data_IF_759727619262
#
_entry.id   IF_759727619262
#
_cell.length_a   1.000
_cell.length_b   1.000
_cell.length_c   1.000
_cell.angle_alpha   90.00
_cell.angle_beta   90.00
_cell.angle_gamma   90.00
#
_symmetry.space_group_name_H-M   'P 1'
#
loop_
_entity.id
_entity.type
_entity.pdbx_description
1 polymer ?
#
# COMPACT_ATOMS: atom_id res chain seq x y z
N UNK A 1 12.72 17.86 21.62
CA UNK A 1 12.17 16.60 21.21
C UNK A 1 12.63 17.46 19.32
N UNK A 2 13.39 16.09 18.47
CA UNK A 2 13.73 16.86 17.30
C UNK A 2 12.22 17.49 16.27
N UNK A 3 12.63 18.17 15.66
CA UNK A 3 11.11 18.84 14.99
C UNK A 3 11.19 18.44 13.40
N UNK A 4 10.60 17.64 12.64
CA UNK A 4 10.38 17.46 11.11
C UNK A 4 10.02 18.96 10.58
N UNK A 5 9.93 19.03 8.93
CA UNK A 5 9.32 20.00 8.48
C UNK A 5 8.48 19.25 7.38
N UNK A 6 8.22 20.26 6.44
CA UNK A 6 7.59 20.12 5.50
C UNK A 6 8.46 20.50 4.25
N UNK A 7 8.47 19.96 3.01
CA UNK A 7 9.50 19.74 2.01
C UNK A 7 8.57 20.85 0.66
N UNK A 8 8.96 22.00 0.80
CA UNK A 8 8.37 22.18 -0.65
C UNK A 8 9.46 23.29 -0.97
N UNK A 9 9.26 23.15 -2.31
CA UNK A 9 9.74 23.81 -3.63
C UNK A 9 11.10 23.52 -3.77
N UNK A 10 12.00 22.45 -3.07
CA UNK A 10 13.52 21.90 -2.91
C UNK A 10 14.09 22.83 -1.29
N UNK A 11 13.19 22.41 -0.60
CA UNK A 11 13.70 23.25 1.14
C UNK A 11 12.81 22.89 1.73
N UNK A 12 13.51 22.69 2.85
CA UNK A 12 12.59 22.15 4.38
C UNK A 12 11.72 23.39 4.89
N UNK A 13 10.52 24.08 5.03
CA UNK A 13 9.97 24.90 5.68
C UNK A 13 9.30 23.73 7.21
N UNK A 14 9.07 24.93 8.06
CA UNK A 14 7.92 24.64 9.07
C UNK A 14 6.57 24.99 8.52
N UNK A 15 5.81 24.16 9.43
CA UNK A 15 4.54 24.55 9.20
C UNK A 15 3.93 26.10 9.28
N UNK A 16 2.75 26.90 8.52
CA UNK A 16 2.40 27.97 8.22
C UNK A 16 1.75 28.43 9.77
N UNK A 17 1.14 27.39 10.60
CA UNK A 17 0.86 27.42 11.98
C UNK A 17 1.54 27.69 12.83
N UNK A 18 2.84 27.22 12.83
CA UNK A 18 3.90 26.64 13.95
C UNK A 18 3.62 25.95 14.75
N UNK A 19 2.23 24.46 14.08
CA UNK A 19 1.58 23.90 15.49
C UNK A 19 2.57 22.31 14.70
N UNK A 20 2.60 21.65 15.81
CA UNK A 20 3.14 20.18 15.74
C UNK A 20 2.14 19.35 16.46
N UNK A 21 2.26 17.84 15.89
CA UNK A 21 1.76 16.90 17.01
C UNK A 21 3.14 15.87 17.26
N UNK A 22 2.87 15.26 18.09
CA UNK A 22 3.96 14.26 18.83
C UNK A 22 3.81 13.07 17.96
N UNK A 23 4.98 12.14 17.35
CA UNK A 23 5.25 11.14 17.01
C UNK A 23 5.67 10.22 18.05
N UNK A 24 5.01 9.41 18.00
CA UNK A 24 4.89 7.98 18.69
C UNK A 24 5.53 6.83 18.47
N UNK A 25 6.90 6.87 19.00
CA UNK A 25 7.40 5.30 18.62
C UNK A 25 6.74 3.89 19.39
N UNK A 26 6.50 3.19 18.36
CA UNK A 26 5.06 2.36 18.68
C UNK A 26 5.71 1.16 19.86
N UNK A 27 6.87 0.49 19.82
CA UNK A 27 7.60 -0.24 20.12
C UNK A 27 7.59 -0.09 21.77
N UNK A 28 7.21 1.55 22.42
CA UNK A 28 7.39 1.69 23.46
C UNK A 28 6.79 2.74 24.36
N UNK A 29 5.70 3.51 23.29
CA UNK A 29 4.71 4.00 23.23
C UNK A 29 5.31 5.52 23.95
N UNK A 30 6.37 6.12 23.77
CA UNK A 30 7.10 7.38 24.14
C UNK A 30 7.09 7.72 22.89
N UNK A 31 6.99 9.53 23.09
CA UNK A 31 7.33 10.33 22.05
C UNK A 31 8.48 10.68 22.25
N UNK A 32 9.10 10.86 20.50
CA UNK A 32 10.35 11.34 20.29
C UNK A 32 10.61 12.20 19.19
N UNK A 33 9.35 12.38 18.06
CA UNK A 33 9.84 13.22 17.48
C UNK A 33 8.49 14.33 17.10
N UNK A 34 8.45 15.71 16.91
CA UNK A 34 7.22 16.44 16.23
C UNK A 34 7.15 16.76 15.28
N UNK A 35 6.05 16.16 14.38
CA UNK A 35 5.55 16.39 13.22
C UNK A 35 4.90 17.65 12.76
N UNK A 36 4.93 18.24 11.61
CA UNK A 36 3.73 19.43 11.26
C UNK A 36 2.55 19.26 11.33
N UNK A 37 1.47 19.99 11.83
CA UNK A 37 0.13 19.98 11.75
C UNK A 37 0.13 21.17 10.47
N UNK A 38 0.06 20.79 9.23
CA UNK A 38 0.02 21.69 8.25
C UNK A 38 -1.43 22.07 7.91
N UNK A 39 -1.65 22.89 7.77
CA UNK A 39 -2.96 24.01 6.89
C UNK A 39 -3.23 23.91 5.96
N UNK A 40 -3.91 24.53 4.98
CA UNK A 40 -4.32 24.64 3.87
C UNK A 40 -3.78 26.06 3.26
N UNK A 41 -2.85 26.56 3.94
CA UNK A 41 -2.10 27.72 3.82
C UNK A 41 -0.47 26.57 3.22
N UNK A 42 -0.11 25.63 3.83
CA UNK A 42 0.86 24.92 3.88
C UNK A 42 0.77 23.79 2.66
N UNK A 43 -0.76 23.48 2.15
CA UNK A 43 -1.05 22.58 0.65
C UNK A 43 -1.10 23.41 -0.20
N UNK A 44 -1.58 24.88 -0.41
CA UNK A 44 -1.55 25.62 -0.97
C UNK A 44 0.20 26.18 -1.57
N UNK A 45 0.82 26.41 -0.70
CA UNK A 45 2.19 26.44 -1.09
C UNK A 45 3.01 25.04 -2.38
N UNK A 46 2.51 24.21 -1.81
CA UNK A 46 3.10 22.85 -1.83
C UNK A 46 2.38 22.87 -3.69
N UNK A 47 1.44 22.96 -3.51
CA UNK A 47 0.22 22.74 -4.80
C UNK A 47 0.64 23.64 -5.93
N UNK A 48 1.12 25.00 -5.58
CA UNK A 48 1.53 26.33 -6.56
C UNK A 48 2.82 26.00 -6.54
N UNK A 49 3.99 25.29 -5.63
CA UNK A 49 5.35 25.17 -6.39
C UNK A 49 5.02 23.81 -7.49
N UNK A 50 4.40 23.10 -7.39
CA UNK A 50 3.93 21.71 -7.91
C UNK A 50 3.27 22.29 -9.63
N UNK A 51 2.72 23.13 -9.29
CA UNK A 51 1.91 23.86 -10.88
C UNK A 51 2.76 24.70 -11.40
N UNK A 52 3.73 25.42 -11.02
CA UNK A 52 5.12 26.07 -11.06
C UNK A 52 6.06 25.07 -12.20
N UNK A 53 6.38 24.48 -11.33
CA UNK A 53 7.83 23.29 -11.70
C UNK A 53 7.17 22.55 -12.57
N UNK A 54 5.61 21.74 -13.06
CA UNK A 54 4.76 21.53 -14.08
C UNK A 54 5.31 21.25 -15.35
N UNK A 55 5.18 23.12 -15.71
CA UNK A 55 5.52 23.47 -17.17
C UNK A 55 6.42 22.75 -17.61
N UNK A 56 7.81 22.96 -16.78
CA UNK A 56 9.24 22.57 -17.32
C UNK A 56 9.56 20.98 -17.22
N UNK A 57 8.91 20.42 -16.25
CA UNK A 57 8.59 19.24 -15.94
C UNK A 57 8.13 17.98 -16.84
N UNK A 58 7.02 18.68 -17.31
CA UNK A 58 6.07 17.95 -18.41
C UNK A 58 6.79 17.30 -20.16
N UNK A 59 7.89 18.68 -19.94
CA UNK A 59 8.69 18.80 -21.21
C UNK A 59 9.75 17.72 -21.22
N UNK A 60 10.43 17.46 -19.62
CA UNK A 60 11.67 16.47 -20.49
C UNK A 60 11.43 15.10 -20.77
N UNK A 61 12.25 14.58 -21.40
CA UNK A 61 11.70 13.41 -22.26
C UNK A 61 11.68 12.07 -21.38
N UNK A 62 10.79 11.15 -21.95
CA UNK A 62 11.38 10.03 -21.34
C UNK A 62 12.75 9.39 -20.40
N UNK A 63 13.46 9.66 -20.91
CA UNK A 63 14.68 9.11 -20.71
C UNK A 63 15.92 10.12 -19.89
N UNK A 64 15.19 11.14 -19.91
CA UNK A 64 15.78 12.28 -18.56
C UNK A 64 15.10 11.93 -17.61
N UNK A 65 13.23 11.59 -17.36
CA UNK A 65 13.02 10.99 -15.90
C UNK A 65 13.36 9.76 -16.00
N UNK A 66 13.42 8.84 -16.61
CA UNK A 66 14.34 7.48 -16.17
C UNK A 66 15.63 7.91 -15.70
N UNK A 67 16.84 8.40 -16.21
CA UNK A 67 17.64 8.78 -15.03
C UNK A 67 18.08 9.29 -14.20
N UNK A 68 17.22 10.56 -13.92
CA UNK A 68 16.42 11.12 -12.70
C UNK A 68 16.06 10.42 -11.86
N UNK A 69 15.18 9.26 -12.19
CA UNK A 69 14.63 8.13 -10.97
C UNK A 69 15.63 7.26 -10.99
N UNK A 70 16.46 7.16 -11.84
CA UNK A 70 17.84 5.63 -10.99
C UNK A 70 18.25 6.36 -10.44
N UNK A 71 19.17 7.88 -10.37
CA UNK A 71 19.85 8.60 -9.54
C UNK A 71 19.10 8.50 -8.11
N UNK A 72 17.69 8.84 -8.08
CA UNK A 72 17.10 8.72 -6.78
C UNK A 72 17.21 7.52 -5.98
N UNK A 73 16.41 6.66 -6.71
CA UNK A 73 16.94 5.23 -6.49
C UNK A 73 18.66 4.74 -6.18
N UNK A 74 19.59 5.06 -6.57
CA UNK A 74 21.03 4.84 -5.68
C UNK A 74 21.04 5.81 -4.75
N UNK A 75 21.11 7.61 -4.77
CA UNK A 75 20.91 8.38 -3.20
C UNK A 75 20.21 7.84 -2.36
N UNK A 76 19.14 6.99 -2.31
CA UNK A 76 18.05 6.30 -1.30
C UNK A 76 18.99 4.86 -0.84
N UNK A 77 19.86 4.27 -2.25
CA UNK A 77 20.15 3.04 -1.43
C UNK A 77 21.56 4.05 -0.51
N UNK A 78 22.30 4.71 -0.84
CA UNK A 78 23.26 5.17 -0.40
C UNK A 78 22.99 5.95 1.13
N UNK A 79 22.04 5.97 1.46
CA UNK A 79 21.25 6.26 2.93
C UNK A 79 20.87 4.94 3.51
N UNK A 80 20.68 4.19 2.92
CA UNK A 80 20.22 2.80 3.70
C UNK A 80 20.32 2.36 4.76
N UNK A 81 21.29 2.74 5.52
CA UNK A 81 21.12 2.45 7.12
C UNK A 81 20.20 3.41 7.89
N UNK A 82 20.69 4.95 7.65
CA UNK A 82 19.56 5.77 8.38
C UNK A 82 18.21 5.73 7.76
N UNK A 83 17.86 5.33 6.89
CA UNK A 83 16.35 5.19 6.43
C UNK A 83 15.62 4.11 7.39
N UNK A 84 16.33 2.76 7.36
CA UNK A 84 15.76 1.65 7.69
C UNK A 84 15.76 1.89 8.96
N UNK A 85 16.83 2.33 9.87
CA UNK A 85 16.79 2.81 11.66
C UNK A 85 15.65 4.16 11.95
N UNK A 86 15.45 5.18 10.82
CA UNK A 86 14.17 5.56 10.78
C UNK A 86 13.26 5.45 10.99
N UNK A 87 12.48 4.22 9.89
CA UNK A 87 11.73 3.91 9.26
C UNK A 87 11.29 2.51 10.68
N UNK A 88 12.17 1.80 10.94
CA UNK A 88 12.00 0.95 12.21
C UNK A 88 11.86 1.98 13.60
N UNK A 89 12.31 2.55 13.83
CA UNK A 89 12.18 3.56 15.21
C UNK A 89 10.36 3.85 14.88
N UNK A 90 9.81 4.50 13.61
CA UNK A 90 8.65 5.25 13.40
C UNK A 90 7.71 3.88 13.68
N UNK A 91 8.30 2.49 12.76
CA UNK A 91 7.38 1.52 12.59
C UNK A 91 6.84 0.23 13.63
N UNK A 92 8.65 0.37 14.70
CA UNK A 92 8.70 -0.97 15.58
C UNK A 92 8.85 -2.13 14.59
N UNK A 93 8.84 -2.11 13.07
CA UNK A 93 9.29 -2.95 12.44
C UNK A 93 10.98 -3.70 13.02
N UNK A 94 11.24 -4.84 12.94
CA UNK A 94 12.23 -5.85 13.23
C UNK A 94 13.40 -4.99 12.30
N UNK A 95 14.19 -4.61 12.09
CA UNK A 95 15.80 -4.03 11.92
C UNK A 95 16.31 -5.33 10.49
N UNK A 96 16.51 -6.54 10.73
CA UNK A 96 16.52 -7.51 9.93
C UNK A 96 15.53 -7.45 8.79
N UNK A 97 14.10 -7.52 9.02
CA UNK A 97 13.38 -7.43 7.88
C UNK A 97 13.49 -6.30 6.84
N UNK A 98 13.47 -5.35 7.54
CA UNK A 98 13.40 -4.06 6.57
C UNK A 98 14.50 -3.82 5.92
N UNK A 99 15.76 -3.96 6.93
CA UNK A 99 17.31 -4.16 5.83
C UNK A 99 17.39 -4.97 4.68
N UNK A 100 16.87 -6.06 4.97
CA UNK A 100 17.47 -7.70 4.02
C UNK A 100 16.56 -7.67 3.15
N UNK A 101 15.00 -7.60 3.43
CA UNK A 101 13.70 -7.35 2.42
C UNK A 101 12.94 -6.24 2.34
N UNK A 102 12.55 -5.32 2.68
CA UNK A 102 11.52 -4.72 2.61
C UNK A 102 12.35 -3.40 2.00
N UNK A 103 13.18 -2.96 2.36
CA UNK A 103 14.59 -1.79 1.22
C UNK A 103 14.78 -2.58 0.47
N UNK A 104 15.36 -3.21 0.28
CA UNK A 104 15.83 -4.06 -1.15
C UNK A 104 14.57 -3.82 -2.32
N UNK A 105 13.33 -4.01 -1.75
CA UNK A 105 12.38 -4.52 -2.19
C UNK A 105 11.63 -2.95 -2.82
N UNK A 106 11.67 -2.23 -2.06
CA UNK A 106 11.00 -0.44 -2.64
C UNK A 106 11.92 -0.42 -3.38
N UNK A 107 13.54 0.14 -2.91
CA UNK A 107 14.52 0.27 -4.72
C UNK A 107 14.03 -0.35 -6.01
N UNK A 108 13.86 -1.45 -6.19
CA UNK A 108 13.43 -2.58 -6.97
C UNK A 108 12.04 -1.96 -7.93
N UNK A 109 11.12 -1.52 -6.98
CA UNK A 109 9.97 -1.03 -7.33
C UNK A 109 10.06 0.35 -7.91
N UNK A 110 10.87 1.34 -6.82
CA UNK A 110 11.84 2.86 -8.21
C UNK A 110 12.16 2.70 -9.31
N UNK A 111 13.33 1.55 -9.20
CA UNK A 111 14.05 1.38 -10.78
C UNK A 111 13.10 0.85 -11.20
N UNK A 112 12.10 -0.09 -10.98
CA UNK A 112 11.22 -0.33 -12.38
C UNK A 112 10.24 1.02 -12.62
N UNK A 113 9.73 1.52 -11.97
CA UNK A 113 9.09 2.72 -12.67
C UNK A 113 10.40 3.22 -13.42
N UNK A 114 11.65 3.96 -13.27
CA UNK A 114 12.40 4.61 -13.46
C UNK A 114 12.66 3.92 -14.96
N UNK A 115 12.50 2.56 -15.36
CA UNK A 115 12.87 1.66 -16.40
C UNK A 115 11.60 2.08 -17.02
N UNK A 116 10.74 1.63 -16.83
CA UNK A 116 9.21 1.95 -17.42
C UNK A 116 8.76 3.18 -17.50
N UNK A 117 9.46 4.22 -17.31
CA UNK A 117 9.19 5.12 -17.98
C UNK A 117 9.54 5.70 -19.84
N UNK A 118 10.45 5.01 -20.01
CA UNK A 118 10.72 4.86 -20.94
C UNK A 118 9.45 3.94 -22.22
N UNK A 119 8.85 3.28 -21.67
CA UNK A 119 7.86 2.11 -22.31
C UNK A 119 6.34 2.75 -22.04
N UNK A 120 5.93 3.90 -22.69
CA UNK A 120 4.67 3.94 -22.54
C UNK A 120 3.67 3.75 -24.48
N UNK A 121 2.97 2.50 -23.86
CA UNK A 121 2.17 1.88 -25.16
C UNK A 121 1.14 3.26 -25.15
N UNK A 122 0.98 2.61 -26.61
CA UNK A 122 0.16 3.71 -27.31
C UNK A 122 -0.55 2.55 -28.63
N UNK A 123 -1.67 3.49 -29.51
CA UNK A 123 -1.35 2.91 -30.93
C UNK A 123 -0.89 3.63 -31.97
N UNK A 124 -0.59 2.41 -32.86
CA UNK A 124 0.52 3.08 -33.82
C UNK A 124 -0.14 4.34 -34.60
N UNK A 125 1.12 5.24 -34.84
CA UNK A 125 0.25 6.35 -35.91
C UNK A 125 0.17 5.42 -37.66
N UNK A 126 -1.59 6.06 -37.87
CA UNK A 126 -1.72 6.00 -38.87
C UNK A 126 -2.55 6.73 -39.73
N UNK A 127 -3.21 6.60 -40.71
CA UNK A 127 -4.68 6.41 -41.58
C UNK A 127 -5.52 5.94 -41.12
N UNK A 128 -6.08 6.22 -40.16
CA UNK A 128 -7.82 6.11 -39.68
C UNK A 128 -8.65 6.42 -39.83
N UNK A 129 -8.98 7.44 -41.01
CA UNK A 129 -9.67 8.25 -41.75
C UNK A 129 -9.03 8.55 -42.82
N UNK A 130 -9.65 8.61 -44.23
CA UNK A 130 -9.32 8.82 -45.40
C UNK A 130 -8.62 10.10 -45.81
N UNK A 131 -7.64 10.46 -46.05
CA UNK A 131 -7.24 11.50 -46.17
C UNK A 131 -6.27 12.33 -44.73
N UNK A 132 -6.60 11.62 -43.66
CA UNK A 132 -5.95 12.02 -42.65
C UNK A 132 -5.02 10.95 -41.66
N UNK A 133 -4.08 11.14 -41.02
CA UNK A 133 -2.95 10.66 -40.13
C UNK A 133 -3.50 11.23 -38.63
N UNK A 134 -3.42 10.40 -37.90
CA UNK A 134 -3.43 10.06 -36.83
C UNK A 134 -2.51 9.73 -35.69
N UNK A 135 -2.44 10.09 -34.52
CA UNK A 135 -1.59 9.82 -33.66
C UNK A 135 -2.34 9.78 -32.09
N UNK A 136 -1.83 8.96 -31.42
CA UNK A 136 -2.28 9.41 -29.90
C UNK A 136 -0.90 9.43 -29.23
N UNK A 137 -1.16 10.29 -28.12
CA UNK A 137 -0.41 10.73 -27.52
C UNK A 137 -0.34 10.50 -26.27
N UNK A 138 0.26 9.80 -25.13
CA UNK A 138 0.21 10.08 -23.63
C UNK A 138 0.77 11.01 -22.76
N UNK A 139 0.10 12.31 -22.33
CA UNK A 139 0.73 12.63 -21.74
C UNK A 139 0.28 13.17 -19.87
N UNK A 140 1.33 13.53 -19.23
CA UNK A 140 1.20 13.80 -17.94
C UNK A 140 -0.26 14.25 -17.50
N UNK A 141 -1.12 14.20 -16.30
CA UNK A 141 -2.10 14.90 -15.85
C UNK A 141 -1.75 16.14 -15.57
N UNK A 142 -0.96 16.18 -14.82
CA UNK A 142 -0.48 17.50 -14.27
C UNK A 142 -0.27 17.41 -12.75
N UNK A 143 -0.48 18.20 -11.90
CA UNK A 143 -0.42 17.78 -10.44
C UNK A 143 -0.90 16.79 -9.74
N UNK A 144 -0.15 15.59 -8.94
CA UNK A 144 -0.83 14.60 -8.39
C UNK A 144 -0.86 14.76 -6.77
N UNK A 145 -2.00 14.92 -6.28
CA UNK A 145 -2.12 14.93 -5.02
C UNK A 145 -2.09 13.73 -4.62
N UNK A 146 -1.14 12.72 -3.41
CA UNK A 146 -1.05 11.46 -2.94
C UNK A 146 -1.01 11.99 -1.48
N UNK A 147 -1.87 10.33 -0.77
CA UNK A 147 -1.60 10.16 0.07
C UNK A 147 -1.39 8.73 0.52
N UNK A 148 -0.59 8.62 1.16
CA UNK A 148 0.40 7.14 1.84
C UNK A 148 -0.14 6.74 3.49
N UNK A 149 -0.23 5.43 3.29
CA UNK A 149 -0.61 4.80 4.85
C UNK A 149 0.73 4.82 5.56
N UNK A 150 0.47 4.68 7.25
CA UNK A 150 1.55 4.74 7.86
C UNK A 150 2.11 2.53 8.01
N UNK A 151 1.24 1.71 7.22
CA UNK A 151 2.07 0.58 7.23
C UNK A 151 3.18 -0.22 6.52
N UNK A 152 3.57 0.64 5.65
CA UNK A 152 5.05 1.02 4.55
C UNK A 152 5.17 2.17 4.57
N UNK A 153 5.28 3.20 5.41
CA UNK A 153 5.39 4.64 5.29
C UNK A 153 5.99 4.77 3.80
N UNK A 154 7.62 4.25 3.51
CA UNK A 154 8.58 5.05 2.68
C UNK A 154 8.13 4.41 1.23
N UNK A 155 7.86 3.05 1.12
CA UNK A 155 7.26 2.17 0.13
C UNK A 155 6.04 2.32 -0.36
N UNK A 156 5.41 2.84 0.13
CA UNK A 156 3.79 3.32 -0.08
C UNK A 156 4.10 4.78 -1.09
N UNK A 157 5.27 5.94 -0.03
CA UNK A 157 5.28 6.93 -0.71
C UNK A 157 6.14 6.72 -2.18
N UNK A 158 6.85 5.63 -2.65
CA UNK A 158 7.62 4.89 -3.65
C UNK A 158 6.32 4.61 -4.73
N UNK A 159 5.10 4.12 -4.03
CA UNK A 159 3.93 3.32 -5.28
C UNK A 159 3.13 4.55 -6.09
N UNK A 160 3.47 5.76 -4.99
CA UNK A 160 2.73 7.02 -4.69
C UNK A 160 3.12 7.99 -6.52
N UNK A 161 4.54 8.46 -5.72
CA UNK A 161 5.19 9.05 -6.35
C UNK A 161 6.27 9.26 -7.69
N UNK A 162 6.34 7.50 -7.77
CA UNK A 162 7.45 6.87 -8.92
C UNK A 162 6.72 7.12 -10.47
N UNK A 163 5.56 6.53 -10.56
CA UNK A 163 4.53 6.60 -11.43
C UNK A 163 4.72 7.78 -11.69
N UNK A 164 4.09 8.44 -10.76
CA UNK A 164 3.44 10.08 -11.68
C UNK A 164 4.80 10.76 -11.85
N UNK A 165 5.44 10.48 -11.50
CA UNK A 165 7.08 11.39 -11.94
C UNK A 165 7.66 10.47 -13.41
N UNK A 166 7.58 9.37 -13.23
CA UNK A 166 7.97 8.88 -14.50
C UNK A 166 6.78 9.40 -16.03
N UNK A 167 5.96 9.22 -15.33
CA UNK A 167 4.78 9.82 -16.42
C UNK A 167 4.85 11.56 -17.20
N UNK A 168 5.67 11.61 -15.83
CA UNK A 168 5.62 13.72 -16.47
C UNK A 168 5.35 14.37 -15.28
N UNK A 169 4.32 13.56 -14.15
CA UNK A 169 3.60 15.23 -13.60
C UNK A 169 4.40 14.91 -12.53
N UNK A 170 3.83 16.24 -11.90
CA UNK A 170 4.54 17.09 -10.44
C UNK A 170 3.71 16.10 -9.24
N UNK A 171 4.56 16.41 -8.05
CA UNK A 171 3.75 15.62 -6.65
C UNK A 171 3.53 16.63 -5.70
N UNK A 172 2.40 16.47 -4.66
CA UNK A 172 2.20 16.54 -3.50
C UNK A 172 2.15 15.28 -2.44
N UNK A 173 3.09 14.98 -2.09
CA UNK A 173 2.60 13.39 -1.13
C UNK A 173 2.57 14.00 0.34
N UNK A 174 1.62 13.80 1.12
CA UNK A 174 1.02 13.40 2.40
C UNK A 174 1.25 12.19 2.65
N UNK A 175 2.54 11.86 3.68
CA UNK A 175 2.69 10.58 4.42
C UNK A 175 1.25 10.62 5.80
N UNK A 176 1.06 9.70 5.92
CA UNK A 176 0.79 9.35 7.39
C UNK A 176 0.95 10.24 9.04
N UNK A 177 -0.06 10.28 9.58
CA UNK A 177 0.48 11.05 10.65
C UNK A 177 1.13 10.58 11.84
N UNK A 178 1.03 9.64 11.64
CA UNK A 178 1.86 8.63 12.43
C UNK A 178 3.09 8.20 12.28
N UNK A 179 3.58 7.90 10.61
CA UNK A 179 4.73 7.83 10.42
C UNK A 179 5.38 8.40 9.06
N UNK A 180 5.51 9.63 9.49
CA UNK A 180 6.04 10.74 8.43
C UNK A 180 7.70 10.71 8.63
N UNK A 181 8.46 10.07 8.76
CA UNK A 181 9.46 10.51 9.14
C UNK A 181 10.59 10.08 8.24
N UNK A 182 10.73 8.77 7.91
CA UNK A 182 11.17 8.08 6.99
C UNK A 182 10.88 8.84 4.94
N UNK A 183 9.99 9.32 5.29
CA UNK A 183 9.27 10.02 3.97
C UNK A 183 9.95 11.47 3.95
N UNK A 184 9.33 12.06 5.03
CA UNK A 184 10.71 13.33 5.42
C UNK A 184 11.74 13.72 5.52
N UNK A 185 12.52 12.75 5.60
CA UNK A 185 14.39 12.43 5.17
C UNK A 185 14.10 11.96 3.86
N UNK A 186 13.39 11.29 3.42
CA UNK A 186 13.65 10.40 1.96
C UNK A 186 13.67 12.14 0.69
N UNK A 187 12.39 13.03 1.65
CA UNK A 187 12.39 14.08 0.51
C UNK A 187 13.65 15.31 0.18
N UNK A 188 14.18 15.11 1.64
CA UNK A 188 15.77 15.90 0.79
C UNK A 188 16.69 15.21 0.10
N UNK A 189 16.80 13.47 0.16
CA UNK A 189 17.62 13.41 -0.39
C UNK A 189 17.07 13.31 -2.04
N UNK A 190 15.67 12.93 -2.17
CA UNK A 190 14.96 13.05 -3.39
C UNK A 190 15.10 14.75 -4.26
N UNK A 191 14.96 15.36 -3.59
CA UNK A 191 15.57 16.89 -3.54
C UNK A 191 16.55 17.47 -4.12
N UNK A 192 17.74 16.64 -3.70
CA UNK A 192 19.01 16.88 -4.50
C UNK A 192 18.91 16.62 -5.48
N UNK A 193 18.08 15.81 -6.28
CA UNK A 193 18.47 15.42 -7.51
C UNK A 193 17.09 15.81 -8.35
N UNK A 194 15.87 16.09 -7.93
CA UNK A 194 15.26 16.17 -8.53
C UNK A 194 15.16 17.96 -9.00
N UNK A 195 14.56 18.82 -9.93
CA UNK A 195 14.28 20.43 -9.63
C UNK A 195 13.24 20.39 -8.83
N UNK A 196 13.10 21.90 -7.82
CA UNK A 196 12.62 21.95 -7.02
C UNK A 196 11.02 22.13 -7.28
N UNK A 197 9.89 21.60 -6.35
CA UNK A 197 8.70 21.58 -6.81
C UNK A 197 7.88 20.96 -7.48
N UNK A 198 8.67 19.90 -8.04
CA UNK A 198 8.42 18.42 -9.02
C UNK A 198 8.45 17.71 -8.20
N UNK A 199 9.09 17.48 -6.66
CA UNK A 199 8.41 16.39 -5.59
C UNK A 199 8.02 17.54 -4.56
N UNK A 200 7.49 17.45 -3.75
CA UNK A 200 6.69 18.00 -2.36
C UNK A 200 6.13 17.37 -1.38
N UNK A 201 6.55 17.23 -0.43
CA UNK A 201 5.56 16.50 0.86
C UNK A 201 5.27 17.39 2.18
N UNK A 202 4.16 17.27 2.27
CA UNK A 202 3.23 18.08 3.75
C UNK A 202 3.05 16.99 4.48
N UNK A 203 3.52 17.50 5.32
CA UNK A 203 3.04 16.51 6.84
C UNK A 203 1.99 17.19 7.57
N UNK A 204 1.21 16.08 8.05
CA UNK A 204 -0.25 16.78 8.71
C UNK A 204 -1.45 15.66 8.79
N UNK A 205 -2.38 15.95 9.27
CA UNK A 205 -3.47 15.17 9.53
C UNK A 205 -4.55 14.96 9.01
N UNK A 206 -5.37 14.26 9.06
CA UNK A 206 -6.57 13.97 8.78
C UNK A 206 -7.27 15.18 7.71
N UNK A 207 -7.30 16.43 8.50
CA UNK A 207 -7.62 17.59 8.00
C UNK A 207 -6.89 18.43 6.60
N UNK A 208 -5.08 17.94 6.91
CA UNK A 208 -4.30 18.57 5.79
C UNK A 208 -4.32 17.53 4.82
N UNK A 209 -5.50 16.03 4.94
CA UNK A 209 -5.44 15.09 3.67
C UNK A 209 -6.87 15.64 2.93
N UNK A 210 -7.91 15.92 3.75
CA UNK A 210 -8.99 16.92 3.37
C UNK A 210 -8.54 18.09 2.31
N UNK A 211 -7.53 19.18 2.77
CA UNK A 211 -7.16 19.87 2.20
C UNK A 211 -6.51 19.92 0.90
N UNK A 212 -5.56 18.95 0.63
CA UNK A 212 -5.03 18.47 -0.30
C UNK A 212 -5.90 17.61 -1.14
N UNK A 213 -7.22 17.03 -0.70
CA UNK A 213 -7.85 16.40 -1.48
C UNK A 213 -9.00 17.33 -2.77
N UNK A 214 -9.57 18.47 -1.72
CA UNK A 214 -10.42 19.39 -1.83
C UNK A 214 -9.86 20.63 -2.93
N UNK A 215 -8.31 20.27 -2.76
CA UNK A 215 -7.70 21.49 -3.26
C UNK A 215 -7.85 21.84 -4.49
N UNK A 216 -8.21 23.00 -5.64
CA UNK A 216 -8.16 22.81 -7.03
C UNK A 216 -7.00 22.94 -8.23
N UNK A 217 -5.55 22.79 -7.47
CA UNK A 217 -4.96 22.10 -8.40
C UNK A 217 -4.82 21.29 -8.92
N UNK A 218 -4.77 20.20 -8.03
CA UNK A 218 -4.49 18.50 -8.26
C UNK A 218 -5.34 18.03 -9.23
N UNK A 219 -5.35 17.64 -9.98
CA UNK A 219 -5.87 17.01 -10.94
C UNK A 219 -6.10 15.18 -11.25
N UNK A 220 -5.45 14.88 -10.53
CA UNK A 220 -5.50 13.68 -9.70
C UNK A 220 -5.05 13.31 -8.57
N UNK A 221 -5.86 12.45 -7.29
CA UNK A 221 -5.61 11.67 -6.32
C UNK A 221 -5.41 10.29 -6.59
N UNK A 222 -4.39 9.97 -5.87
CA UNK A 222 -4.30 9.02 -5.51
C UNK A 222 -3.57 8.53 -3.68
N UNK A 223 -4.72 7.34 -3.11
CA UNK A 223 -4.67 7.26 -1.68
C UNK A 223 -4.12 5.87 -1.42
N UNK A 224 -3.50 5.04 -0.80
CA UNK A 224 -4.11 3.87 -0.25
C UNK A 224 -4.25 3.97 1.27
N UNK A 225 -5.19 3.55 1.62
CA UNK A 225 -5.92 3.77 3.01
C UNK A 225 -6.80 2.74 3.16
N UNK A 226 -8.35 3.21 4.29
CA UNK A 226 -9.14 2.44 4.90
C UNK A 226 -9.88 2.81 3.64
N UNK A 227 -10.92 1.80 3.05
CA UNK A 227 -12.66 2.04 2.52
C UNK A 227 -13.03 3.06 3.07
N UNK A 228 -13.62 3.74 4.21
CA UNK A 228 -13.89 4.78 4.38
C UNK A 228 -13.14 5.86 4.02
N UNK A 229 -11.90 6.06 4.31
CA UNK A 229 -10.89 7.26 3.66
C UNK A 229 -11.36 7.18 1.59
N UNK A 230 -11.46 6.14 1.22
CA UNK A 230 -11.48 6.09 0.04
C UNK A 230 -13.00 6.74 -0.79
N UNK A 231 -14.03 6.20 0.22
CA UNK A 231 -15.32 6.81 0.28
C UNK A 231 -14.83 8.41 0.03
N UNK A 232 -14.78 8.94 1.13
CA UNK A 232 -14.78 10.45 1.29
C UNK A 232 -13.80 11.03 0.45
N UNK A 233 -12.54 10.77 0.50
CA UNK A 233 -11.74 11.47 -0.98
C UNK A 233 -12.76 11.06 -2.36
N UNK A 234 -13.10 10.25 -2.82
CA UNK A 234 -14.11 9.86 -4.18
C UNK A 234 -14.67 11.23 -4.42
N UNK A 235 -16.20 11.12 -2.81
CA UNK A 235 -16.87 12.42 -2.70
C UNK A 235 -16.13 13.70 -3.08
N UNK A 236 -15.10 13.86 -2.27
CA UNK A 236 -14.24 15.32 -2.42
C UNK A 236 -13.48 15.76 -3.63
N UNK A 237 -13.28 14.61 -4.65
CA UNK A 237 -12.51 14.91 -5.72
C UNK A 237 -13.76 15.25 -6.99
N UNK A 238 -14.96 14.82 -6.55
CA UNK A 238 -16.10 15.12 -7.79
C UNK A 238 -16.38 16.11 -8.08
N UNK A 239 -16.48 17.19 -7.33
CA UNK A 239 -16.76 19.05 -7.77
C UNK A 239 -15.91 19.26 -8.24
N UNK A 240 -14.43 18.67 -9.05
CA UNK A 240 -13.90 19.44 -9.77
C UNK A 240 -13.30 18.05 -11.20
N UNK A 241 -14.00 17.49 -10.72
CA UNK A 241 -13.72 16.05 -12.12
C UNK A 241 -12.13 15.76 -11.63
N UNK A 242 -11.55 15.06 -10.65
CA UNK A 242 -10.50 14.89 -10.36
C UNK A 242 -10.41 13.36 -10.25
N UNK A 243 -9.21 13.21 -11.03
CA UNK A 243 -9.14 11.51 -11.55
C UNK A 243 -8.62 11.32 -9.96
N UNK A 244 -9.83 10.02 -9.35
CA UNK A 244 -9.22 9.02 -8.25
C UNK A 244 -8.47 7.57 -8.62
N UNK A 245 -7.17 7.44 -7.73
CA UNK A 245 -6.97 5.88 -8.10
C UNK A 245 -7.07 5.70 -6.37
N UNK A 246 -7.49 4.86 -6.13
CA UNK A 246 -7.70 4.34 -5.04
C UNK A 246 -7.07 2.67 -4.93
N UNK A 247 -6.19 2.40 -3.34
CA UNK A 247 -5.83 1.03 -3.58
C UNK A 247 -6.03 1.22 -1.73
N UNK A 248 -7.15 0.42 -1.51
CA UNK A 248 -7.99 0.26 0.00
C UNK A 248 -7.85 -0.98 0.53
N UNK A 249 -8.30 -1.28 1.78
CA UNK A 249 -7.99 -2.35 2.81
C UNK A 249 -8.76 -3.70 1.38
N UNK A 250 -8.02 -4.96 2.08
CA UNK A 250 -8.22 -5.92 1.81
C UNK A 250 -8.81 -7.24 3.09
N UNK A 251 -9.81 -7.97 2.44
CA UNK A 251 -9.95 -9.13 3.42
C UNK A 251 -9.52 -10.91 2.32
N UNK A 252 -8.52 -11.09 2.49
CA UNK A 252 -7.63 -12.12 1.72
C UNK A 252 -8.25 -13.65 1.90
N UNK A 253 -9.19 -14.49 0.90
CA UNK A 253 -9.56 -15.92 1.85
C UNK A 253 -7.82 -15.95 0.63
N UNK A 254 -7.76 -17.62 1.73
CA UNK A 254 -6.50 -18.37 1.37
C UNK A 254 -7.72 -19.73 1.29
N UNK A 255 -7.48 -20.25 -0.15
CA UNK A 255 -8.22 -21.73 -0.18
C UNK A 255 -7.55 -22.89 0.16
N UNK A 256 -7.22 -23.53 0.55
CA UNK A 256 -6.46 -24.74 1.06
C UNK A 256 -7.31 -25.96 0.61
N UNK A 257 -6.87 -26.90 -0.17
CA UNK A 257 -7.40 -28.11 -0.82
C UNK A 257 -7.07 -29.15 -0.23
N UNK A 258 -7.18 -30.81 0.23
CA UNK A 258 -6.86 -31.74 0.38
C UNK A 258 -5.88 -32.14 -0.13
N UNK A 259 -5.41 -31.48 -1.30
CA UNK A 259 -4.31 -32.21 -1.86
C UNK A 259 -2.90 -31.29 -2.15
N UNK A 260 -2.61 -30.93 -0.66
CA UNK A 260 -1.53 -29.66 -0.29
C UNK A 260 -0.37 -30.61 0.91
N UNK A 261 0.65 -30.48 0.82
CA UNK A 261 1.20 -30.68 2.18
C UNK A 261 0.44 -29.38 3.01
N UNK A 262 0.25 -30.30 4.07
CA UNK A 262 -0.37 -29.40 5.08
C UNK A 262 0.43 -28.35 5.83
N UNK A 263 1.28 -29.07 6.56
CA UNK A 263 2.19 -28.25 7.34
C UNK A 263 2.64 -27.07 6.26
N UNK A 264 3.50 -27.55 5.08
CA UNK A 264 4.01 -26.41 4.36
C UNK A 264 3.14 -25.47 4.16
N UNK A 265 1.82 -25.90 3.78
CA UNK A 265 0.69 -24.42 3.69
C UNK A 265 0.65 -23.96 4.84
N UNK A 266 0.02 -24.47 5.78
CA UNK A 266 0.18 -23.80 7.32
C UNK A 266 1.28 -22.78 7.75
N UNK A 267 2.35 -22.94 7.34
CA UNK A 267 3.53 -22.21 7.69
C UNK A 267 3.72 -21.11 6.99
N UNK A 268 3.27 -21.52 5.35
CA UNK A 268 3.38 -20.11 4.78
C UNK A 268 2.55 -19.03 4.97
N UNK A 269 1.19 -19.53 5.46
CA UNK A 269 -0.08 -18.79 5.35
C UNK A 269 0.12 -17.93 6.37
N UNK A 270 0.71 -18.39 7.36
CA UNK A 270 0.96 -18.13 9.17
C UNK A 270 2.07 -16.80 8.84
N UNK A 271 2.84 -17.22 7.77
CA UNK A 271 3.99 -16.10 7.62
C UNK A 271 3.20 -14.92 6.93
N UNK A 272 2.19 -15.33 6.05
CA UNK A 272 1.37 -14.26 5.02
C UNK A 272 0.69 -13.61 5.88
N UNK A 273 0.64 -14.48 6.95
CA UNK A 273 -1.03 -13.69 7.80
C UNK A 273 -0.26 -12.90 8.88
N UNK A 274 0.80 -12.85 9.40
CA UNK A 274 1.83 -12.71 10.65
C UNK A 274 2.76 -11.38 9.92
N UNK A 275 3.31 -11.42 8.83
CA UNK A 275 3.55 -10.15 8.37
C UNK A 275 3.11 -8.81 8.71
N UNK A 276 4.45 -8.02 9.27
CA UNK A 276 4.35 -6.56 9.75
C UNK A 276 3.17 -6.75 10.32
N UNK A 277 3.01 -7.75 12.00
CA UNK A 277 2.40 -7.70 12.36
C UNK A 277 0.95 -7.70 11.90
N UNK A 278 0.36 -8.46 10.68
CA UNK A 278 -0.89 -8.43 10.16
C UNK A 278 -1.54 -7.31 9.40
N UNK A 279 -0.76 -6.28 9.67
CA UNK A 279 -1.11 -4.61 8.86
C UNK A 279 -0.53 -4.65 7.67
N UNK A 280 -1.03 -5.33 6.72
CA UNK A 280 -1.15 -5.57 5.23
C UNK A 280 -2.61 -5.99 4.74
N UNK A 281 -3.08 -5.22 3.43
CA UNK A 281 -3.80 -5.15 2.96
C UNK A 281 -4.55 -6.68 2.30
N UNK A 282 -2.91 -7.11 1.91
CA UNK A 282 -3.06 -8.56 1.27
C UNK A 282 -3.00 -9.82 2.03
N UNK A 283 -2.83 -9.15 3.47
CA UNK A 283 -2.45 -10.08 4.54
C UNK A 283 -3.87 -12.15 4.14
N UNK A 284 -2.94 -12.66 4.69
CA UNK A 284 -3.80 -14.18 4.65
C UNK A 284 -4.61 -13.99 5.58
N UNK A 285 -5.72 -12.99 6.02
CA UNK A 285 -6.68 -12.61 7.16
C UNK A 285 -7.67 -14.04 7.33
N UNK A 286 -8.03 -14.66 6.06
CA UNK A 286 -9.13 -15.46 6.10
C UNK A 286 -8.92 -16.80 5.27
N UNK A 287 -8.87 -18.18 6.14
CA UNK A 287 -8.43 -19.05 5.55
C UNK A 287 -9.53 -20.07 5.55
N UNK A 288 -10.04 -20.43 4.49
CA UNK A 288 -10.64 -21.92 3.64
C UNK A 288 -10.33 -22.89 3.94
N UNK A 289 -10.57 -23.97 4.55
CA UNK A 289 -9.78 -25.24 4.19
C UNK A 289 -10.62 -26.10 4.27
N UNK A 290 -10.25 -27.61 2.99
CA UNK A 290 -11.30 -28.48 2.97
C UNK A 290 -11.41 -29.31 3.93
N UNK A 291 -12.34 -29.55 4.24
CA UNK A 291 -13.21 -30.21 5.25
C UNK A 291 -12.76 -31.64 6.19
N UNK A 292 -12.11 -32.15 5.03
CA UNK A 292 -11.37 -33.21 5.10
C UNK A 292 -9.78 -33.36 5.77
N UNK A 293 -9.45 -32.65 5.84
CA UNK A 293 -8.04 -32.01 6.26
C UNK A 293 -7.83 -30.48 7.58
N UNK A 294 -9.27 -30.00 7.92
CA UNK A 294 -9.68 -29.04 8.59
C UNK A 294 -8.78 -29.35 9.71
N UNK A 295 -8.70 -30.37 10.79
CA UNK A 295 -8.50 -30.42 12.27
C UNK A 295 -6.74 -30.55 12.28
N UNK A 296 -6.52 -31.01 11.14
CA UNK A 296 -4.74 -31.19 10.99
C UNK A 296 -4.51 -29.80 10.32
N UNK A 297 -4.86 -29.09 9.35
CA UNK A 297 -4.36 -27.55 9.04
C UNK A 297 -4.54 -26.72 10.45
N UNK A 298 -5.57 -27.00 11.34
CA UNK A 298 -6.04 -25.97 12.27
C UNK A 298 -4.61 -26.37 13.43
N UNK A 299 -4.09 -27.35 13.67
CA UNK A 299 -3.04 -27.96 14.55
C UNK A 299 -1.86 -27.23 14.10
N UNK A 300 -1.26 -27.57 12.63
CA UNK A 300 -0.38 -26.77 11.94
C UNK A 300 -0.17 -25.44 12.02
N UNK A 301 -1.41 -24.38 11.55
CA UNK A 301 -1.67 -23.33 11.95
C UNK A 301 -1.32 -22.69 13.42
N UNK A 302 -1.69 -23.50 14.15
CA UNK A 302 -1.49 -23.22 16.02
C UNK A 302 -0.50 -23.20 15.83
N UNK A 303 0.52 -24.53 15.64
CA UNK A 303 2.09 -24.25 15.98
C UNK A 303 2.95 -23.41 15.40
N UNK A 304 2.53 -23.32 14.36
CA UNK A 304 3.30 -22.05 13.39
C UNK A 304 3.14 -20.57 14.05
N UNK A 305 1.67 -20.38 14.70
CA UNK A 305 1.29 -19.31 15.52
C UNK A 305 2.32 -18.72 16.74
N UNK A 306 2.03 -19.99 17.63
CA UNK A 306 2.74 -19.89 18.52
C UNK A 306 4.38 -20.18 18.59
N UNK A 307 5.14 -20.66 17.57
CA UNK A 307 6.48 -20.42 17.17
C UNK A 307 7.03 -19.03 16.39
N UNK A 308 5.93 -18.21 16.11
CA UNK A 308 6.09 -16.63 15.43
C UNK A 308 6.91 -15.87 16.87
N UNK A 309 8.05 -15.30 16.81
CA UNK A 309 8.90 -14.21 17.79
C UNK A 309 7.91 -12.98 17.16
N UNK A 310 8.06 -12.01 17.94
CA UNK A 310 7.13 -10.99 17.80
C UNK A 310 8.06 -9.88 18.93
N UNK A 311 8.49 -9.19 18.62
CA UNK A 311 8.84 -7.92 19.61
C UNK A 311 8.96 -6.15 19.20
N UNK A 312 10.27 -5.66 19.91
CA UNK A 312 10.82 -4.20 19.31
C UNK A 312 11.86 -4.65 18.05
N UNK A 313 11.86 -3.77 17.65
CA UNK A 313 12.69 -4.20 16.55
C UNK A 313 14.05 -4.62 16.25
N UNK A 314 14.98 -4.89 17.41
CA UNK A 314 15.96 -5.68 17.89
C UNK A 314 15.93 -6.78 18.45
N UNK A 315 14.78 -7.14 18.74
CA UNK A 315 14.50 -8.78 18.83
C UNK A 315 15.04 -9.77 17.97
N UNK A 316 15.65 -10.57 18.23
CA UNK A 316 16.73 -11.43 17.93
C UNK A 316 15.47 -12.67 17.33
N UNK A 317 15.43 -12.65 15.59
CA UNK A 317 14.41 -13.55 14.79
C UNK A 317 12.98 -13.21 15.59
N UNK A 318 12.89 -11.90 15.71
CA UNK A 318 10.98 -11.58 15.50
C UNK A 318 10.69 -11.17 13.68
N UNK A 319 9.74 -11.83 13.62
CA UNK A 319 9.51 -11.96 12.43
C UNK A 319 8.26 -10.50 12.17
N UNK A 320 7.54 -9.84 13.41
CA UNK A 320 6.83 -8.36 13.02
C UNK A 320 7.02 -8.05 14.39
N UNK A 321 6.49 -6.39 14.46
CA UNK A 321 6.89 -5.63 15.58
C UNK A 321 5.70 -5.16 15.92
N UNK A 322 5.32 -4.06 17.07
CA UNK A 322 4.01 -3.73 17.22
C UNK A 322 3.18 -3.43 16.43
N UNK A 323 1.99 -2.88 16.83
CA UNK A 323 1.08 -2.21 16.18
C UNK A 323 1.47 -1.16 15.80
N UNK A 324 0.78 -0.42 14.74
CA UNK A 324 1.27 1.04 14.78
C UNK A 324 0.78 2.28 15.81
N UNK A 325 -0.32 2.26 16.41
CA UNK A 325 -0.55 2.67 17.59
C UNK A 325 -1.55 2.55 18.44
N UNK A 326 -2.02 2.75 20.02
CA UNK A 326 -3.05 2.36 20.83
C UNK A 326 -3.90 2.36 20.31
N UNK A 327 -4.31 3.35 19.50
CA UNK A 327 -5.70 3.51 18.89
C UNK A 327 -5.96 2.09 17.98
N UNK A 328 -4.64 1.60 17.18
CA UNK A 328 -4.68 0.43 16.54
C UNK A 328 -5.18 -1.13 17.08
N UNK A 329 -3.81 -0.89 18.30
CA UNK A 329 -3.96 -1.91 19.10
C UNK A 329 -5.22 -1.82 19.87
N UNK A 330 -6.42 -1.04 20.15
CA UNK A 330 -7.29 -1.20 21.05
C UNK A 330 -8.63 -1.47 19.68
N UNK A 331 -8.39 -1.21 18.66
CA UNK A 331 -9.12 -1.62 17.46
C UNK A 331 -8.85 -3.17 17.00
N UNK A 332 -8.18 -3.30 17.21
CA UNK A 332 -7.55 -5.06 16.81
C UNK A 332 -8.08 -6.01 18.55
N UNK A 333 -8.00 -5.52 19.00
CA UNK A 333 -8.16 -6.16 20.48
C UNK A 333 -9.57 -5.93 20.59
N UNK A 334 -10.60 -5.05 20.29
CA UNK A 334 -11.88 -4.67 19.87
C UNK A 334 -12.38 -6.05 19.64
N UNK A 335 -11.90 -6.31 18.07
CA UNK A 335 -12.31 -7.51 17.45
C UNK A 335 -12.64 -8.97 18.09
N UNK A 336 -11.55 -9.19 19.07
CA UNK A 336 -11.73 -10.68 19.67
C UNK A 336 -12.59 -10.23 21.07
N UNK A 337 -12.76 -9.24 21.71
CA UNK A 337 -13.66 -9.22 22.64
C UNK A 337 -14.82 -8.73 21.92
N UNK A 338 -14.92 -9.03 20.99
CA UNK A 338 -16.63 -8.60 20.55
C UNK A 338 -16.91 -10.23 19.99
N UNK A 339 -15.97 -10.89 19.65
CA UNK A 339 -16.49 -11.88 19.24
C UNK A 339 -17.86 -13.12 19.47
N UNK A 340 -18.06 -13.69 18.41
CA UNK A 340 -19.80 -13.74 19.12
C UNK A 340 -19.80 -15.48 20.24
N UNK A 341 -20.21 -16.28 20.53
CA UNK A 341 -20.29 -17.03 21.86
C UNK A 341 -19.94 -18.66 21.18
N UNK A 342 -20.32 -18.35 19.87
CA UNK A 342 -19.70 -19.78 19.05
C UNK A 342 -18.26 -19.68 18.39
N UNK A 343 -17.55 -18.59 17.96
CA UNK A 343 -16.09 -18.86 17.64
C UNK A 343 -15.05 -18.53 19.04
N UNK A 344 -13.94 -19.52 18.59
CA UNK A 344 -12.94 -19.64 19.56
C UNK A 344 -11.68 -19.46 19.34
N UNK A 345 -11.24 -18.68 20.14
CA UNK A 345 -9.71 -17.55 19.99
C UNK A 345 -8.56 -19.60 20.77
N UNK A 346 -7.79 -20.15 19.91
CA UNK A 346 -7.50 -21.37 19.85
C UNK A 346 -6.01 -20.86 20.25
N UNK A 347 -5.38 -19.87 20.11
CA UNK A 347 -4.09 -19.37 20.13
C UNK A 347 -3.89 -17.56 20.27
N UNK A 348 -3.31 -17.24 20.79
CA UNK A 348 -3.09 -15.93 21.08
C UNK A 348 -4.01 -15.30 21.49
N UNK A 349 -4.97 -14.04 20.98
CA UNK A 349 -5.48 -13.21 21.33
C UNK A 349 -5.78 -11.87 22.12
N UNK A 350 -4.18 -11.53 22.92
CA UNK A 350 -4.28 -10.81 23.65
C UNK A 350 -3.13 -9.56 23.34
N UNK A 351 -3.80 -8.44 23.66
CA UNK A 351 -2.64 -7.59 24.09
C UNK A 351 -1.76 -7.52 24.78
N UNK A 352 0.01 -7.72 24.46
CA UNK A 352 1.24 -6.95 25.27
C UNK A 352 1.45 -5.33 25.21
N UNK A 353 1.77 -5.23 26.17
CA UNK A 353 1.97 -4.28 26.69
C UNK A 353 3.37 -4.01 27.62
N UNK A 354 4.40 -4.84 27.44
CA UNK A 354 5.41 -4.77 28.15
C UNK A 354 6.37 -3.92 27.91
N UNK A 355 7.02 -2.99 28.59
CA UNK A 355 7.51 -1.79 28.12
C UNK A 355 7.09 -0.52 27.78
N UNK A 356 5.39 -0.81 27.53
CA UNK A 356 4.99 0.47 27.43
C UNK A 356 4.54 0.17 25.57
N UNK A 357 5.04 -1.00 24.66
CA UNK A 357 4.73 -0.80 23.60
C UNK A 357 3.16 -1.53 23.32
N UNK A 358 3.04 -1.65 21.89
CA UNK A 358 1.25 -1.82 21.12
C UNK A 358 1.68 -3.49 20.52
N UNK A 359 2.14 -4.72 21.40
CA UNK A 359 2.02 -5.26 20.49
C UNK A 359 1.04 -6.59 20.86
N UNK A 360 0.95 -7.48 19.72
CA UNK A 360 -0.35 -7.85 19.91
C UNK A 360 -0.08 -9.45 19.53
N UNK A 361 -0.64 -10.63 20.30
CA UNK A 361 0.18 -12.24 19.95
C UNK A 361 -0.97 -12.44 18.94
N UNK A 362 -0.14 -13.38 17.69
CA UNK A 362 -0.55 -14.18 16.87
C UNK A 362 -1.19 -15.02 16.95
N UNK A 363 -2.46 -14.23 16.33
CA UNK A 363 -3.94 -15.10 16.79
C UNK A 363 -4.76 -16.10 15.72
N UNK A 364 -4.74 -17.29 16.32
CA UNK A 364 -6.03 -18.04 15.24
C UNK A 364 -7.32 -17.85 15.70
N UNK A 365 -8.12 -17.85 15.38
CA UNK A 365 -9.86 -17.68 15.21
C UNK A 365 -10.44 -18.95 14.37
N UNK A 366 -11.39 -19.82 15.25
CA UNK A 366 -11.78 -21.47 14.36
C UNK A 366 -13.18 -21.04 14.68
N UNK A 367 -14.10 -21.89 14.13
CA UNK A 367 -15.43 -21.86 14.42
C UNK A 367 -16.19 -20.72 14.10
N UNK A 368 -15.93 -19.55 13.33
CA UNK A 368 -16.57 -18.21 12.40
C UNK A 368 -17.49 -18.34 11.10
N UNK A 369 -18.59 -17.77 11.27
CA UNK A 369 -19.27 -18.00 10.41
C UNK A 369 -19.26 -16.60 9.61
N UNK A 370 -19.98 -17.04 8.18
CA UNK A 370 -19.73 -16.44 6.88
C UNK A 370 -19.94 -14.79 7.10
N UNK A 371 -20.98 -14.26 8.41
CA UNK A 371 -21.08 -13.35 8.68
C UNK A 371 -20.82 -12.44 9.68
N UNK A 372 -20.15 -13.13 10.56
CA UNK A 372 -19.38 -12.63 11.65
C UNK A 372 -18.50 -11.46 11.06
N UNK A 373 -18.34 -10.30 12.25
CA UNK A 373 -18.04 -9.61 12.03
C UNK A 373 -16.38 -9.34 11.82
N UNK A 374 -15.85 -10.39 12.40
CA UNK A 374 -14.42 -10.72 12.51
C UNK A 374 -14.03 -11.62 10.77
N UNK A 375 -15.04 -11.61 10.17
CA UNK A 375 -15.00 -12.57 8.83
C UNK A 375 -15.04 -11.26 7.94
N UNK A 376 -16.41 -10.40 8.11
CA UNK A 376 -16.43 -9.48 6.91
C UNK A 376 -16.06 -7.96 7.04
N UNK A 377 -15.08 -7.81 8.51
CA UNK A 377 -14.05 -6.43 8.26
C UNK A 377 -13.00 -6.71 8.47
N UNK A 378 -11.82 -6.40 7.80
CA UNK A 378 -10.72 -5.71 7.95
C UNK A 378 -10.11 -5.37 9.53
N UNK A 379 -9.00 -6.64 10.24
CA UNK A 379 -8.74 -6.41 10.96
C UNK A 379 -7.36 -5.46 11.51
N UNK A 380 -6.84 -6.08 10.76
CA UNK A 380 -5.42 -5.06 10.09
C UNK A 380 -4.76 -5.66 11.22
N UNK A 381 -4.43 -6.83 11.99
CA UNK A 381 -3.82 -7.07 13.22
C UNK A 381 -3.47 -8.36 12.65
N UNK A 382 -2.72 -9.30 13.90
CA UNK A 382 -2.14 -10.32 13.10
C UNK A 382 -3.15 -11.55 14.10
N UNK A 383 -4.14 -11.99 13.00
CA UNK A 383 -5.35 -12.29 13.56
C UNK A 383 -5.44 -13.09 12.29
N UNK A 384 -6.02 -14.71 12.17
CA UNK A 384 -6.22 -15.33 10.95
C UNK A 384 -7.45 -15.86 11.25
N UNK A 385 -8.73 -16.09 10.98
CA UNK A 385 -9.84 -17.20 11.08
C UNK A 385 -10.01 -17.94 10.09
N UNK A 386 -9.95 -19.21 10.46
CA UNK A 386 -10.19 -20.13 10.02
C UNK A 386 -11.94 -20.81 9.57
N UNK A 387 -12.10 -21.30 8.25
CA UNK A 387 -13.38 -21.98 8.10
C UNK A 387 -13.19 -22.97 7.54
N UNK A 388 -13.72 -24.03 7.49
CA UNK A 388 -14.00 -25.09 6.26
C UNK A 388 -14.99 -24.84 5.11
N UNK A 389 -14.90 -25.35 4.62
CA UNK A 389 -16.12 -26.27 3.20
C UNK A 389 -15.72 -27.72 2.74
N UNK A 390 -16.89 -28.15 2.05
CA UNK A 390 -17.28 -29.34 1.74
C UNK A 390 -16.75 -29.31 0.33
N UNK A 391 -16.48 -28.13 -0.51
CA UNK A 391 -16.27 -28.38 -2.03
C UNK A 391 -16.24 -27.13 -2.26
N UNK A 392 -15.72 -27.35 -3.83
CA UNK A 392 -15.23 -25.67 -4.43
C UNK A 392 -15.88 -25.23 -4.83
N UNK A 393 -17.48 -25.16 -5.13
CA UNK A 393 -18.45 -23.98 -4.60
C UNK A 393 -18.73 -23.48 -4.09
N UNK A 394 -18.68 -24.11 -2.35
CA UNK A 394 -18.77 -23.24 -1.27
C UNK A 394 -17.69 -22.27 -1.10
N UNK A 395 -16.36 -23.19 -1.16
CA UNK A 395 -15.21 -22.34 -1.11
C UNK A 395 -15.18 -21.51 -1.86
N UNK A 396 -15.35 -21.04 -3.00
CA UNK A 396 -15.67 -20.01 -3.85
C UNK A 396 -16.54 -18.89 -3.41
N UNK A 397 -18.03 -19.70 -3.00
CA UNK A 397 -19.16 -18.79 -2.34
C UNK A 397 -18.61 -18.00 -0.94
N UNK A 398 -17.63 -18.73 -0.19
CA UNK A 398 -17.66 -18.01 1.12
C UNK A 398 -16.08 -17.42 0.76
N UNK A 399 -15.29 -17.59 -0.45
CA UNK A 399 -14.25 -16.32 -0.78
C UNK A 399 -14.53 -15.12 -1.54
N UNK A 400 -15.65 -15.13 -2.18
CA UNK A 400 -16.52 -13.90 -2.94
C UNK A 400 -17.31 -13.30 -1.98
N UNK A 401 -17.58 -13.71 -0.81
CA UNK A 401 -18.90 -13.11 0.59
C UNK A 401 -18.33 -12.38 1.02
N UNK A 402 -17.23 -11.71 0.39
CA UNK A 402 -17.10 -10.07 1.90
C UNK A 402 -17.17 -9.07 0.34
N UNK A 403 -16.97 -8.02 0.98
CA UNK A 403 -16.70 -7.02 0.03
C UNK A 403 -15.73 -6.37 -0.45
N UNK A 404 -14.32 -6.67 -0.12
CA UNK A 404 -13.29 -6.62 -0.24
C UNK A 404 -13.41 -7.27 -1.99
N UNK A 405 -12.28 -7.11 -2.75
CA UNK A 405 -11.68 -7.49 -3.68
C UNK A 405 -10.17 -7.34 -3.79
N UNK A 406 -9.03 -7.51 -2.82
CA UNK A 406 -7.71 -6.87 -3.03
C UNK A 406 -6.88 -8.27 -3.46
N UNK A 407 -6.74 -9.37 -2.83
CA UNK A 407 -6.13 -10.08 -3.10
C UNK A 407 -6.60 -11.60 -2.85
N UNK A 408 -6.35 -13.01 -3.08
CA UNK A 408 -7.02 -14.39 -3.23
C UNK A 408 -5.58 -15.18 -3.06
N UNK A 409 -5.45 -16.07 -2.29
CA UNK A 409 -4.29 -17.23 -2.66
C UNK A 409 -5.33 -18.30 -2.78
N UNK A 410 -5.00 -19.78 -3.58
CA UNK A 410 -5.28 -21.02 -3.66
C UNK A 410 -4.02 -21.74 -3.49
N UNK A 411 -4.29 -22.72 -3.05
CA UNK A 411 -3.47 -23.64 -2.69
C UNK A 411 -3.60 -25.61 -3.24
N UNK A 412 -3.50 -25.75 -4.31
CA UNK A 412 -3.92 -27.02 -4.77
C UNK A 412 -3.01 -27.65 -5.89
N UNK A 413 -2.83 -28.88 -5.87
CA UNK A 413 -1.68 -29.35 -7.28
C UNK A 413 -2.71 -29.34 -8.44
N UNK A 414 -4.12 -29.94 -8.54
CA UNK A 414 -4.82 -29.74 -9.37
C UNK A 414 -4.89 -28.51 -10.49
N UNK A 415 -4.40 -28.93 -11.70
CA UNK A 415 -4.31 -27.69 -12.35
C UNK A 415 -5.58 -27.05 -13.24
N UNK A 416 -6.62 -27.69 -13.24
CA UNK A 416 -7.58 -27.40 -13.64
C UNK A 416 -8.65 -26.79 -12.68
N UNK A 417 -8.17 -26.63 -11.28
CA UNK A 417 -9.05 -26.34 -10.24
C UNK A 417 -8.58 -24.92 -10.26
N UNK A 418 -6.92 -24.79 -10.17
CA UNK A 418 -6.46 -23.39 -10.31
C UNK A 418 -7.02 -22.61 -11.57
N UNK A 419 -7.21 -23.50 -12.83
CA UNK A 419 -7.60 -22.43 -13.52
C UNK A 419 -9.30 -21.58 -13.23
N UNK A 420 -9.84 -22.85 -12.80
CA UNK A 420 -11.20 -22.45 -12.54
C UNK A 420 -11.54 -21.27 -11.45
N UNK A 421 -10.61 -21.25 -10.41
CA UNK A 421 -10.86 -20.63 -9.06
C UNK A 421 -10.54 -19.79 -9.45
N UNK A 422 -9.53 -19.57 -10.36
CA UNK A 422 -8.08 -17.81 -10.72
C UNK A 422 -9.50 -17.29 -11.55
N UNK A 423 -10.70 -17.89 -12.52
CA UNK A 423 -11.23 -17.01 -13.34
C UNK A 423 -12.75 -16.58 -12.50
N UNK A 424 -13.02 -16.98 -11.29
CA UNK A 424 -14.30 -16.99 -10.96
C UNK A 424 -13.84 -16.28 -9.36
N UNK A 425 -13.25 -16.10 -8.85
CA UNK A 425 -12.09 -14.92 -7.78
C UNK A 425 -12.37 -14.10 -8.04
N UNK A 426 -12.83 -13.17 -7.49
CA UNK A 426 -13.40 -11.90 -7.75
C UNK A 426 -12.64 -10.53 -6.95
N UNK A 427 -10.98 -10.83 -7.06
CA UNK A 427 -10.21 -10.22 -6.22
C UNK A 427 -9.10 -9.83 -7.51
N UNK A 428 -8.70 -8.82 -7.36
CA UNK A 428 -7.32 -7.72 -8.08
C UNK A 428 -6.24 -9.13 -8.36
N UNK A 429 -5.63 -9.89 -7.44
CA UNK A 429 -4.78 -10.68 -7.89
C UNK A 429 -4.81 -11.34 -7.14
N UNK A 430 -4.50 -12.96 -7.48
CA UNK A 430 -4.70 -14.71 -6.93
C UNK A 430 -3.48 -14.92 -7.28
N UNK A 431 -2.97 -15.49 -5.80
CA UNK A 431 -1.65 -16.29 -5.33
C UNK A 431 -1.88 -18.21 -5.83
N UNK A 432 -1.07 -18.96 -6.15
CA UNK A 432 -1.12 -19.96 -6.23
C UNK A 432 -0.05 -20.86 -5.66
N UNK A 433 -0.49 -21.37 -4.45
CA UNK A 433 1.01 -22.22 -3.43
C UNK A 433 1.82 -21.15 -3.05
N UNK A 434 1.05 -20.12 -3.21
CA UNK A 434 2.42 -19.07 -2.60
C UNK A 434 1.28 -17.52 -1.79
N UNK A 435 1.79 -16.55 -1.20
CA UNK A 435 1.22 -15.51 -0.94
C UNK A 435 2.20 -14.60 -0.68
N UNK A 436 1.87 -13.62 -1.00
CA UNK A 436 2.41 -11.86 -0.49
C UNK A 436 3.96 -11.81 -1.32
N UNK A 437 3.81 -12.88 -2.61
CA UNK A 437 4.86 -12.40 -3.49
C UNK A 437 4.46 -11.24 -4.72
N UNK A 438 5.24 -10.45 -4.13
CA UNK A 438 5.27 -8.98 -5.23
C UNK A 438 6.48 -8.74 -6.28
N UNK A 439 5.61 -8.65 -7.62
CA UNK A 439 7.04 -8.35 -8.24
C UNK A 439 6.56 -7.02 -8.98
N UNK A 440 7.19 -6.07 -9.07
CA UNK A 440 7.02 -4.50 -9.25
C UNK A 440 6.73 -4.89 -11.35
N UNK A 441 6.87 -5.51 -11.75
CA UNK A 441 6.26 -5.76 -13.47
C UNK A 441 4.91 -6.16 -13.00
N UNK A 442 4.38 -6.61 -12.53
CA UNK A 442 2.81 -7.12 -12.21
C UNK A 442 2.07 -6.33 -11.68
N UNK A 443 0.86 -6.18 -12.19
CA UNK A 443 -0.19 -5.22 -11.38
C UNK A 443 -0.70 -5.86 -10.22
N UNK A 444 -0.89 -4.70 -9.25
CA UNK A 444 -1.11 -4.25 -7.85
C UNK A 444 -2.76 -3.53 -7.95
N UNK A 445 -3.94 -4.33 -7.93
CA UNK A 445 -5.26 -3.51 -7.82
C UNK A 445 -6.64 -4.36 -7.23
N UNK A 446 -7.77 -3.14 -6.93
CA UNK A 446 -8.29 -3.62 -5.95
C UNK A 446 -9.76 -3.82 -6.81
N UNK A 447 -10.50 -5.45 -6.51
CA UNK A 447 -11.63 -5.05 -6.71
C UNK A 447 -13.15 -4.53 -6.13
N UNK A 448 -14.28 -4.48 -6.05
CA UNK A 448 -15.67 -3.76 -5.39
C UNK A 448 -14.73 -2.95 -4.73
N UNK A 449 -14.77 -3.29 -3.08
CA UNK A 449 -14.75 -1.66 -1.99
C UNK A 449 -13.02 -1.76 -1.64
N UNK A 450 -12.19 -2.83 -2.72
CA UNK A 450 -10.52 -2.56 -2.19
C UNK A 450 -9.98 -1.41 -3.24
N UNK A 451 -10.93 -1.16 -3.99
CA UNK A 451 -10.36 0.60 -4.41
C UNK A 451 -10.84 0.12 -6.43
N UNK A 452 -9.84 0.79 -7.00
CA UNK A 452 -9.46 1.10 -8.18
C UNK A 452 -8.14 1.55 -8.68
N UNK A 453 -7.82 1.85 -9.93
CA UNK A 453 -6.30 2.11 -10.36
C UNK A 453 -5.79 1.02 -10.15
N UNK A 454 -4.14 1.04 -10.42
CA UNK A 454 -3.27 0.37 -10.60
C UNK A 454 -1.74 0.76 -10.13
N UNK A 455 -1.32 -0.13 -8.81
CA UNK A 455 -0.24 0.18 -8.85
C UNK A 455 0.97 -0.74 -9.16
N UNK A 456 1.97 -0.69 -9.05
CA UNK A 456 3.00 -1.39 -10.04
C UNK A 456 2.99 -1.45 -11.51
N UNK A 457 3.76 -2.11 -11.85
CA UNK A 457 3.46 -2.35 -13.51
C UNK A 457 3.52 -1.09 -14.34
N UNK A 458 3.34 -1.50 -15.96
CA UNK A 458 3.41 -0.06 -16.77
C UNK A 458 1.61 0.16 -16.66
N UNK A 459 0.98 -0.38 -15.94
CA UNK A 459 -0.44 0.18 -15.92
C UNK A 459 -0.55 1.15 -14.76
N UNK A 460 0.44 1.40 -13.75
CA UNK A 460 0.46 2.52 -13.21
C UNK A 460 1.21 3.40 -13.62
N UNK A 461 1.83 3.81 -14.19
CA UNK A 461 2.17 4.68 -15.10
C UNK A 461 1.40 5.25 -15.86
N UNK A 462 0.82 4.48 -16.77
CA UNK A 462 -0.92 4.43 -17.74
C UNK A 462 -1.79 5.37 -16.56
N UNK A 463 -2.15 5.26 -15.70
CA UNK A 463 -2.92 5.92 -14.73
C UNK A 463 -2.63 7.24 -14.44
N UNK A 464 -1.48 7.64 -14.38
CA UNK A 464 -0.99 8.63 -14.16
C UNK A 464 -0.92 9.74 -15.65
N UNK A 465 -0.89 8.75 -16.53
CA UNK A 465 -1.07 9.33 -18.03
C UNK A 465 -2.40 10.23 -18.35
N UNK A 466 -3.10 10.94 -19.58
CA UNK A 466 -3.90 10.79 -20.00
C UNK A 466 -4.05 10.85 -21.24
N UNK A 467 -4.63 10.08 -22.35
CA UNK A 467 -4.82 10.14 -23.45
C UNK A 467 -5.26 11.24 -24.92
N UNK A 468 -4.65 11.81 -25.72
CA UNK A 468 -4.85 13.05 -26.89
C UNK A 468 -4.91 12.21 -28.24
N UNK A 469 -5.33 12.66 -28.73
CA UNK A 469 -5.37 11.81 -30.37
C UNK A 469 -5.33 13.00 -30.72
N UNK A 470 -4.46 13.30 -31.52
CA UNK A 470 -4.15 14.08 -32.53
C UNK A 470 -4.30 13.80 -34.41
N UNK A 471 -4.99 14.60 -35.13
CA UNK A 471 -5.61 14.23 -36.52
C UNK A 471 -5.46 15.40 -37.22
N UNK A 472 -4.72 15.05 -38.22
CA UNK A 472 -3.40 15.57 -39.10
C UNK A 472 -4.77 15.84 -40.79
N UNK A 473 -5.10 16.53 -41.17
CA UNK A 473 -5.42 16.53 -42.95
C UNK A 473 -4.43 16.34 -43.63
N UNK A 474 -3.87 15.52 -44.53
CA UNK A 474 -3.21 15.23 -45.69
C UNK A 474 -3.37 15.49 -46.44
N UNK A 475 -3.26 16.15 -47.85
CA UNK A 475 -2.99 16.53 -49.24
C UNK A 475 -3.10 15.29 -50.00
N UNK A 476 -4.15 14.57 -50.05
CA UNK A 476 -3.95 13.59 -51.00
C UNK A 476 -4.16 14.09 -52.54
N UNK A 477 -2.88 14.13 -53.30
CA UNK A 477 -2.03 14.61 -54.71
C UNK A 477 -2.66 13.22 -55.20
#
# INVERSE_FOLDING_TARGET
MRQLQNYINGSYVNPAAGKYSQIINPSNGQAYVEAPLSTDADIDAACQAAAAAFGAWRLTTPGERSLLLFRVADALEDHKDLLVEAECENTGKPLHIMRDEEFPGLLDHLRFYAAAARDLRGLAAGTFATGHDSVVRREPVGVCGQVSPWNYPLNMGIWKFGPALAAGNTTVLKPSDTTPVTTAMAAGIIGEILPPGVFNVVIGDRDTGRALVSHPIPRLISVTGSERAGIEVSGAAAPDLKRVHLELGGKAPVLVFDDVDVDAAAEAIAAAGYINAGQDCEAAARVLVHDSIYDQFVECLVEHAKSTIFGPPDTPGAYYGPLNSLMHLEKVSGFIERLPSHAQVVTGGSARRDGGGFFFEPTVVISVRQDDEIVQEEVFGPVITVQSFADENEALCLANGVRFGLAAGIWTHQHERILRLSAELEFGKVWVNCHLVVAPDMPNNGYKHSGHGNDLSGFAIEDYTRIKHVMSKIDTR
#
